data_IF_500304745418
#
_entry.id   IF_500304745418
#
_cell.length_a   1.000
_cell.length_b   1.000
_cell.length_c   1.000
_cell.angle_alpha   90.00
_cell.angle_beta   90.00
_cell.angle_gamma   90.00
#
_symmetry.space_group_name_H-M   'P 1'
#
loop_
_entity.id
_entity.type
_entity.pdbx_description
1 polymer ?
#
# COMPACT_ATOMS: atom_id res chain seq x y z
N UNK A 1 -14.62 10.91 6.83
CA UNK A 1 -15.47 10.02 7.16
C UNK A 1 -15.37 8.12 6.78
N UNK A 2 -15.22 7.20 7.94
CA UNK A 2 -15.03 5.72 7.51
C UNK A 2 -16.95 5.48 7.49
N UNK A 3 -16.61 4.87 6.22
CA UNK A 3 -18.24 4.58 5.85
C UNK A 3 -18.15 2.69 5.90
N UNK A 4 -19.23 2.13 5.94
CA UNK A 4 -19.49 1.02 6.77
C UNK A 4 -18.80 -0.15 5.70
N UNK A 5 -18.25 0.20 4.25
CA UNK A 5 -18.38 -0.39 3.06
C UNK A 5 -17.28 0.13 2.46
N UNK A 6 -16.31 -0.40 1.20
CA UNK A 6 -15.57 -0.35 0.14
C UNK A 6 -15.52 0.72 -0.86
N UNK A 7 -17.18 0.23 -1.22
CA UNK A 7 -17.77 0.59 -2.42
C UNK A 7 -18.03 2.61 -2.70
N UNK A 8 -19.00 2.95 -1.55
CA UNK A 8 -19.02 4.03 -1.19
C UNK A 8 -18.22 5.27 -2.19
N UNK A 9 -17.21 5.23 -2.03
CA UNK A 9 -16.32 5.94 -2.78
C UNK A 9 -15.63 5.70 -3.65
N UNK A 10 -16.07 4.96 -4.35
CA UNK A 10 -15.61 4.35 -6.02
C UNK A 10 -16.55 5.12 -6.87
N UNK A 11 -17.52 5.91 -6.47
CA UNK A 11 -18.15 7.01 -7.43
C UNK A 11 -18.53 8.05 -6.26
N UNK A 12 -17.90 8.57 -5.72
CA UNK A 12 -18.56 9.72 -4.54
C UNK A 12 -16.84 9.78 -4.13
N UNK A 13 -17.07 11.55 -4.26
CA UNK A 13 -15.98 12.69 -3.96
C UNK A 13 -15.50 12.39 -2.52
N UNK A 14 -14.96 13.09 -1.45
CA UNK A 14 -14.49 13.03 -0.20
C UNK A 14 -15.67 13.70 0.38
N UNK A 15 -16.35 14.31 -0.35
CA UNK A 15 -17.70 15.25 0.30
C UNK A 15 -18.95 14.28 0.52
N UNK A 16 -18.76 13.42 -0.32
CA UNK A 16 -19.68 12.67 -0.48
C UNK A 16 -20.93 12.58 -1.35
N UNK A 17 -20.65 13.61 -2.39
CA UNK A 17 -21.34 13.56 -3.82
C UNK A 17 -20.70 13.04 -4.74
N UNK A 18 -22.26 12.31 -5.58
CA UNK A 18 -21.36 11.66 -7.26
C UNK A 18 -20.50 12.27 -7.87
N UNK A 19 -19.27 11.01 -8.28
CA UNK A 19 -18.17 11.61 -8.89
C UNK A 19 -17.68 10.41 -9.29
N UNK A 20 -17.53 10.46 -10.63
CA UNK A 20 -17.15 9.24 -11.40
C UNK A 20 -15.58 8.79 -11.20
N UNK A 21 -14.71 9.73 -10.62
CA UNK A 21 -13.60 9.41 -10.19
C UNK A 21 -13.25 8.92 -9.12
N UNK A 22 -14.31 9.20 -8.27
CA UNK A 22 -14.67 8.75 -7.03
C UNK A 22 -13.41 9.44 -5.94
N UNK A 23 -13.19 8.61 -4.82
CA UNK A 23 -12.22 9.77 -4.21
C UNK A 23 -10.90 8.45 -3.46
N UNK A 24 -9.82 8.89 -2.82
CA UNK A 24 -9.02 8.21 -1.68
C UNK A 24 -9.34 7.64 -0.47
N UNK A 25 -9.46 6.12 -0.52
CA UNK A 25 -10.09 6.01 0.78
C UNK A 25 -9.47 4.69 1.21
N UNK A 26 -9.90 5.17 2.62
CA UNK A 26 -9.51 3.89 3.45
C UNK A 26 -10.29 2.59 3.86
N UNK A 27 -10.10 1.50 3.88
CA UNK A 27 -10.65 0.68 4.27
C UNK A 27 -11.52 0.66 5.41
N UNK A 28 -12.98 0.54 5.12
CA UNK A 28 -13.74 0.31 5.96
C UNK A 28 -13.49 -0.72 7.11
N UNK A 29 -12.82 -1.31 7.41
CA UNK A 29 -12.32 -2.09 8.72
C UNK A 29 -11.58 -1.74 9.19
N UNK A 30 -10.69 -0.46 9.05
CA UNK A 30 -9.72 -0.28 9.86
C UNK A 30 -10.43 1.43 10.67
N UNK A 31 -10.31 1.07 11.66
CA UNK A 31 -10.61 1.91 12.79
C UNK A 31 -9.45 2.93 12.80
N UNK A 32 -9.79 4.75 12.96
CA UNK A 32 -8.65 5.19 13.21
C UNK A 32 -8.55 5.68 14.87
N UNK A 33 -9.15 5.42 15.51
CA UNK A 33 -9.13 5.45 16.58
C UNK A 33 -7.98 5.22 17.73
N UNK A 34 -7.51 3.76 16.83
CA UNK A 34 -6.31 2.84 17.57
C UNK A 34 -5.03 2.69 16.27
N UNK A 35 -4.28 3.28 16.91
CA UNK A 35 -3.02 2.78 15.41
C UNK A 35 -3.11 1.25 14.96
N UNK A 36 -3.63 1.58 13.48
CA UNK A 36 -3.56 -0.03 13.26
C UNK A 36 -2.59 -0.33 12.55
N UNK A 37 -2.12 -1.64 12.57
CA UNK A 37 -0.54 -2.77 12.15
C UNK A 37 -0.89 -2.83 10.33
N UNK A 38 -2.09 -1.96 9.90
CA UNK A 38 -1.93 -1.44 7.97
C UNK A 38 -2.86 -0.55 8.05
N UNK A 39 -2.43 0.49 7.66
CA UNK A 39 -3.18 1.48 6.82
C UNK A 39 -3.55 0.85 5.17
N UNK A 40 -4.65 0.60 4.99
CA UNK A 40 -4.92 -0.14 3.52
C UNK A 40 -5.54 0.70 2.83
N UNK A 41 -5.15 1.67 1.26
CA UNK A 41 -6.20 2.74 0.65
C UNK A 41 -6.06 2.85 -0.50
N UNK A 42 -7.71 2.39 -0.88
CA UNK A 42 -7.45 2.14 -2.29
C UNK A 42 -8.14 3.70 -3.26
N UNK A 43 -7.94 3.87 -4.38
CA UNK A 43 -8.20 4.53 -5.25
C UNK A 43 -8.05 4.20 -7.03
N UNK A 44 -8.68 4.90 -7.50
CA UNK A 44 -9.15 4.65 -8.79
C UNK A 44 -7.32 4.67 -9.44
N UNK A 45 -7.23 3.73 -10.72
CA UNK A 45 -6.83 3.63 -12.06
C UNK A 45 -6.83 4.98 -12.92
N UNK A 46 -6.50 5.74 -12.44
CA UNK A 46 -6.56 6.79 -13.65
C UNK A 46 -5.55 7.13 -14.56
N UNK A 47 -5.82 6.97 -16.14
CA UNK A 47 -5.00 7.05 -17.32
C UNK A 47 -4.03 8.27 -17.24
N UNK A 48 -4.83 9.56 -16.75
CA UNK A 48 -3.74 10.50 -16.33
C UNK A 48 -2.90 10.90 -15.24
N UNK A 49 -2.84 9.66 -14.35
CA UNK A 49 -1.98 9.87 -13.31
C UNK A 49 -2.64 10.25 -12.07
N UNK A 50 -3.78 10.45 -12.08
CA UNK A 50 -4.51 10.92 -11.07
C UNK A 50 -4.87 10.46 -10.19
N UNK A 51 -5.56 10.38 -9.11
CA UNK A 51 -5.62 9.53 -7.89
C UNK A 51 -4.72 8.30 -7.72
N UNK A 52 -4.71 7.16 -7.94
CA UNK A 52 -3.76 5.96 -7.75
C UNK A 52 -2.85 5.76 -9.19
N UNK A 53 -3.54 6.27 -10.18
CA UNK A 53 -2.78 6.37 -11.59
C UNK A 53 -1.17 6.18 -11.49
N UNK A 54 -0.75 6.77 -10.89
CA UNK A 54 0.73 7.36 -10.58
C UNK A 54 1.49 6.26 -10.23
N UNK A 55 0.88 5.05 -9.25
CA UNK A 55 1.04 3.95 -8.77
C UNK A 55 2.13 2.84 -9.77
N UNK A 56 1.77 3.20 -10.86
CA UNK A 56 2.58 2.52 -11.97
C UNK A 56 3.67 3.14 -12.11
N UNK A 57 4.31 3.85 -11.94
CA UNK A 57 5.73 4.87 -11.55
C UNK A 57 6.61 3.69 -11.13
N UNK A 58 6.61 2.70 -9.71
CA UNK A 58 7.03 2.66 -8.51
C UNK A 58 7.27 1.06 -9.52
N UNK A 59 6.55 0.76 -10.69
CA UNK A 59 7.48 -0.29 -11.27
C UNK A 59 8.65 -0.09 -12.07
N UNK A 60 8.92 1.40 -12.44
CA UNK A 60 9.65 2.15 -12.65
C UNK A 60 11.13 1.91 -11.90
N UNK A 61 12.15 1.53 -11.92
CA UNK A 61 13.66 1.44 -10.94
C UNK A 61 13.98 2.63 -10.65
N UNK A 62 13.73 3.35 -11.26
CA UNK A 62 14.52 4.75 -11.47
C UNK A 62 13.84 5.57 -10.77
N UNK A 63 12.46 5.81 -10.81
CA UNK A 63 11.78 6.30 -10.09
C UNK A 63 11.35 5.73 -8.64
N UNK A 64 11.85 4.81 -8.28
CA UNK A 64 11.36 4.06 -6.80
C UNK A 64 12.79 4.52 -6.12
N UNK A 65 13.84 4.53 -6.51
CA UNK A 65 15.05 4.94 -6.30
C UNK A 65 15.61 5.97 -5.77
N UNK A 66 14.67 7.00 -6.60
CA UNK A 66 14.75 8.51 -7.01
C UNK A 66 13.64 9.06 -5.50
N UNK A 67 12.54 7.68 -5.52
CA UNK A 67 10.93 8.65 -4.40
C UNK A 67 11.09 7.16 -3.50
N UNK A 68 11.93 6.78 -2.73
CA UNK A 68 11.24 5.69 -1.92
C UNK A 68 10.23 5.61 -0.79
N UNK A 69 9.99 7.06 -0.86
CA UNK A 69 9.50 7.10 0.72
C UNK A 69 8.03 8.12 0.66
N UNK A 70 6.78 7.62 1.31
CA UNK A 70 5.78 8.16 1.26
C UNK A 70 5.34 8.91 2.86
N UNK A 71 4.64 9.89 2.84
CA UNK A 71 4.47 10.64 3.58
C UNK A 71 2.57 10.20 3.89
N UNK A 72 2.46 9.65 4.96
CA UNK A 72 0.71 9.82 5.03
C UNK A 72 0.54 10.31 6.45
N UNK A 73 0.04 11.22 7.15
CA UNK A 73 -0.24 12.02 8.18
C UNK A 73 -2.00 11.55 8.33
N UNK A 74 -2.39 11.67 9.86
CA UNK A 74 -3.63 11.10 10.29
C UNK A 74 -3.36 12.63 10.95
N UNK A 75 -4.91 12.95 12.00
CA UNK A 75 -5.46 13.83 13.07
C UNK A 75 -4.41 13.50 13.93
N UNK A 76 -4.41 12.27 14.07
CA UNK A 76 -3.27 11.60 15.44
C UNK A 76 -2.03 11.96 15.39
N UNK A 77 -1.56 11.65 14.59
CA UNK A 77 -0.22 11.19 14.15
C UNK A 77 0.43 11.68 12.57
N UNK A 78 1.60 12.19 12.56
CA UNK A 78 2.59 12.16 11.32
C UNK A 78 2.99 10.33 11.29
N UNK A 79 3.04 10.49 9.53
CA UNK A 79 3.50 9.10 9.09
C UNK A 79 4.79 9.21 8.21
N UNK A 80 6.31 8.66 8.20
CA UNK A 80 6.77 8.65 7.36
C UNK A 80 7.17 7.14 7.15
N UNK A 81 6.87 6.76 5.88
CA UNK A 81 6.95 5.11 5.32
C UNK A 81 8.23 5.03 4.05
N UNK A 82 8.98 3.67 4.25
CA UNK A 82 9.77 3.59 2.98
C UNK A 82 8.58 2.15 2.06
N UNK A 83 8.95 2.53 1.18
CA UNK A 83 8.75 1.61 -0.23
C UNK A 83 9.72 0.52 0.32
N UNK A 84 8.88 -0.70 0.19
CA UNK A 84 9.55 -2.30 0.30
C UNK A 84 9.34 -2.99 -0.62
N UNK A 85 8.00 -2.51 -1.28
CA UNK A 85 7.15 -3.41 -2.66
C UNK A 85 6.13 -2.83 -3.26
N UNK A 86 6.44 -2.61 -4.92
CA UNK A 86 5.56 -2.44 -6.12
C UNK A 86 5.41 -3.27 -6.53
N UNK A 87 4.26 -3.73 -7.54
CA UNK A 87 4.07 -4.86 -8.19
C UNK A 87 2.56 -4.61 -8.62
N UNK A 88 1.88 -5.96 -9.36
CA UNK A 88 1.07 -6.45 -9.67
C UNK A 88 0.32 -7.71 -8.68
N UNK A 89 -0.37 -8.01 -8.27
CA UNK A 89 -0.38 -8.91 -7.03
C UNK A 89 -2.26 -9.39 -7.29
N UNK A 90 -2.63 -10.55 -7.03
CA UNK A 90 -4.24 -10.89 -7.37
C UNK A 90 -4.71 -11.20 -5.94
N UNK A 91 -6.12 -11.03 -6.16
CA UNK A 91 -6.90 -11.47 -5.01
C UNK A 91 -7.31 -12.98 -5.03
N UNK A 92 -7.57 -14.02 -6.38
CA UNK A 92 -7.68 -15.12 -6.26
C UNK A 92 -6.54 -16.03 -5.40
N UNK A 93 -7.34 -16.43 -4.54
CA UNK A 93 -6.12 -17.48 -3.86
C UNK A 93 -5.35 -18.91 -4.64
N UNK A 94 -5.92 -19.12 -5.98
CA UNK A 94 -5.43 -20.11 -6.76
C UNK A 94 -4.18 -19.56 -7.67
N UNK A 95 -3.78 -18.17 -7.27
CA UNK A 95 -2.54 -17.22 -8.26
C UNK A 95 -1.61 -17.66 -7.49
N UNK A 96 -0.17 -17.69 -8.27
CA UNK A 96 1.05 -17.60 -7.66
C UNK A 96 1.11 -15.87 -6.98
N UNK A 97 0.48 -15.27 -7.35
CA UNK A 97 0.68 -13.76 -6.94
C UNK A 97 -0.18 -13.77 -5.99
N UNK A 98 -1.04 -14.33 -5.38
CA UNK A 98 -2.17 -14.32 -4.12
C UNK A 98 -1.33 -13.03 -2.99
N UNK A 99 -2.29 -12.52 -2.82
CA UNK A 99 -2.02 -11.36 -1.41
C UNK A 99 -3.55 -11.46 -0.56
N UNK A 100 -3.39 -11.86 0.33
CA UNK A 100 -4.57 -12.05 1.80
C UNK A 100 -4.37 -10.61 2.04
N UNK A 101 -5.17 -9.52 1.64
CA UNK A 101 -5.52 -8.16 2.68
C UNK A 101 -6.12 -8.52 3.77
N UNK A 102 -6.62 -9.33 3.43
CA UNK A 102 -7.74 -9.48 5.25
C UNK A 102 -6.30 -9.82 6.40
N UNK A 103 -5.23 -10.49 5.89
CA UNK A 103 -4.23 -10.89 6.54
C UNK A 103 -3.73 -9.59 7.18
N UNK A 104 -3.19 -8.97 6.52
CA UNK A 104 -2.28 -7.49 6.77
C UNK A 104 -2.81 -6.52 7.44
N UNK A 105 -4.32 -6.60 7.87
CA UNK A 105 -5.01 -5.99 8.70
C UNK A 105 -5.42 -6.88 10.67
N UNK A 106 -4.68 -8.04 10.09
CA UNK A 106 -4.76 -9.18 10.98
C UNK A 106 -4.35 -8.69 12.22
N UNK A 107 -4.07 -9.36 13.55
CA UNK A 107 -2.85 -9.37 14.88
C UNK A 107 -2.25 -10.46 14.63
N UNK A 108 -3.13 -11.09 13.89
CA UNK A 108 -2.26 -12.34 13.48
C UNK A 108 -0.62 -12.02 12.78
N UNK A 109 0.34 -12.58 13.81
CA UNK A 109 1.37 -12.49 13.44
C UNK A 109 1.98 -13.09 12.12
N UNK A 110 1.66 -14.19 12.32
CA UNK A 110 2.48 -15.34 10.79
C UNK A 110 1.22 -15.11 9.73
N UNK A 111 0.08 -14.73 9.85
CA UNK A 111 -0.82 -14.40 8.65
C UNK A 111 -0.32 -13.27 8.19
N UNK A 112 0.30 -12.22 8.96
CA UNK A 112 0.26 -11.11 8.60
C UNK A 112 2.45 -11.13 7.74
N UNK A 113 3.05 -12.02 8.73
CA UNK A 113 3.97 -12.68 7.55
C UNK A 113 4.10 -13.25 6.87
N UNK A 114 3.29 -14.11 5.94
CA UNK A 114 2.66 -14.42 4.81
C UNK A 114 2.29 -13.71 3.88
N UNK A 115 1.45 -12.95 4.00
CA UNK A 115 1.37 -11.78 3.24
C UNK A 115 2.17 -10.95 3.11
N UNK A 116 2.74 -10.12 3.71
CA UNK A 116 4.01 -9.23 3.68
C UNK A 116 5.39 -10.44 2.63
N UNK A 117 5.14 -11.52 2.72
CA UNK A 117 6.17 -12.26 1.97
C UNK A 117 5.68 -12.63 0.77
N UNK A 118 4.31 -12.54 0.84
CA UNK A 118 3.73 -12.41 -1.03
C UNK A 118 4.00 -11.16 -1.20
N UNK A 119 3.52 -10.13 -0.59
CA UNK A 119 3.39 -8.61 -1.44
C UNK A 119 4.80 -8.51 -2.02
N UNK A 120 6.35 -9.20 -1.17
CA UNK A 120 7.27 -9.30 -1.78
C UNK A 120 7.76 -10.26 -2.53
N UNK A 121 7.28 -11.40 -3.02
CA UNK A 121 7.67 -12.31 -4.14
C UNK A 121 7.17 -11.81 -5.16
N UNK A 122 5.60 -10.90 -5.10
CA UNK A 122 5.18 -10.47 -5.97
C UNK A 122 5.66 -8.79 -6.75
N UNK A 123 6.61 -8.18 -5.97
CA UNK A 123 7.00 -7.28 -6.54
C UNK A 123 8.04 -7.15 -7.82
N UNK A 124 7.97 -6.09 -7.93
CA UNK A 124 8.61 -5.92 -9.68
C UNK A 124 10.06 -5.79 -9.19
N UNK A 125 10.43 -5.85 -8.11
CA UNK A 125 11.97 -4.82 -7.97
C UNK A 125 11.81 -5.63 -6.58
N UNK A 126 13.42 -6.48 -6.41
CA UNK A 126 13.73 -6.97 -4.96
C UNK A 126 14.14 -5.38 -4.09
N UNK A 127 14.16 -5.83 -3.17
CA UNK A 127 14.08 -4.81 -1.97
C UNK A 127 14.98 -4.99 -1.00
N UNK A 128 15.89 -4.67 -0.63
CA UNK A 128 16.71 -4.71 0.82
C UNK A 128 15.87 -4.34 2.22
N UNK A 129 15.06 -3.41 1.74
CA UNK A 129 14.52 -2.71 3.24
C UNK A 129 14.29 -4.24 3.70
N UNK A 130 14.28 -4.25 4.96
CA UNK A 130 13.70 -5.22 5.98
C UNK A 130 12.26 -5.22 6.61
N UNK A 131 11.12 -6.38 6.63
CA UNK A 131 9.81 -5.81 7.29
C UNK A 131 9.96 -6.88 7.92
N UNK A 132 9.40 -6.52 9.08
CA UNK A 132 8.44 -7.48 10.15
C UNK A 132 6.76 -7.53 10.52
N UNK A 133 6.37 -8.18 10.26
CA UNK A 133 4.76 -8.47 11.22
C UNK A 133 4.57 -7.50 11.74
N UNK A 134 5.62 -7.38 12.72
CA UNK A 134 4.92 -6.01 13.97
C UNK A 134 5.27 -4.67 13.39
N UNK A 135 6.04 -4.43 12.40
CA UNK A 135 5.95 -3.23 11.49
C UNK A 135 4.47 -2.82 11.26
N UNK A 136 4.82 -1.18 11.51
CA UNK A 136 3.13 -0.57 11.18
C UNK A 136 2.74 -0.51 9.29
N UNK A 137 2.05 -0.69 8.66
CA UNK A 137 2.31 -0.83 7.11
C UNK A 137 1.16 0.22 6.51
N UNK A 138 1.57 0.76 5.27
CA UNK A 138 1.03 1.73 4.43
C UNK A 138 0.55 0.93 2.79
N UNK A 139 -0.22 0.18 2.57
CA UNK A 139 -0.94 -0.36 1.47
C UNK A 139 -1.36 0.08 0.41
N UNK A 140 -1.19 0.87 -0.63
CA UNK A 140 -2.08 1.81 -1.80
C UNK A 140 -2.08 0.45 -2.95
N UNK A 141 -3.49 0.80 -3.40
CA UNK A 141 -4.25 -0.61 -3.89
C UNK A 141 -4.83 0.51 -4.82
N UNK A 142 -5.14 -0.05 -6.36
CA UNK A 142 -5.61 0.49 -6.64
C UNK A 142 -5.86 -0.71 -8.21
N UNK A 143 -7.20 -1.16 -8.96
CA UNK A 143 -7.42 -2.20 -9.96
C UNK A 143 -6.80 -2.09 -11.34
N UNK A 144 -6.58 -2.94 -12.01
CA UNK A 144 -5.30 -3.14 -12.94
C UNK A 144 -7.22 -3.81 -14.35
N UNK A 145 -6.06 -4.15 -15.82
CA UNK A 145 -7.17 -4.45 -16.33
C UNK A 145 -8.07 -5.98 -16.20
N UNK A 146 -7.24 -6.71 -15.58
CA UNK A 146 -8.13 -7.55 -14.89
C UNK A 146 -8.64 -7.60 -13.72
N UNK A 147 -9.98 -7.71 -13.12
CA UNK A 147 -10.89 -8.42 -12.32
C UNK A 147 -9.80 -8.50 -10.97
N UNK A 148 -9.77 -9.38 -10.97
CA UNK A 148 -8.68 -9.66 -9.56
C UNK A 148 -7.52 -9.61 -9.36
N UNK A 149 -6.65 -8.81 -10.22
CA UNK A 149 -5.83 -8.21 -9.99
C UNK A 149 -5.77 -6.61 -9.71
N UNK A 150 -4.63 -6.27 -8.63
CA UNK A 150 -4.68 -5.33 -7.73
C UNK A 150 -3.02 -4.48 -7.94
N UNK A 151 -2.70 -3.46 -8.46
CA UNK A 151 -1.35 -2.84 -8.09
C UNK A 151 -1.46 -2.06 -7.24
N UNK A 152 -0.10 -2.86 -6.40
CA UNK A 152 0.11 -2.44 -5.14
C UNK A 152 1.80 -1.41 -5.14
N UNK A 153 1.88 -0.71 -3.82
CA UNK A 153 2.54 -0.12 -3.41
C UNK A 153 2.46 -0.31 -1.70
N UNK A 154 3.61 -1.33 -1.69
CA UNK A 154 3.70 -1.06 0.22
C UNK A 154 4.31 -0.91 0.79
N UNK A 155 4.78 -0.25 1.81
CA UNK A 155 5.70 0.77 2.44
C UNK A 155 5.32 0.56 4.16
N UNK A 156 6.84 0.36 4.58
CA UNK A 156 6.87 -0.03 6.20
C UNK A 156 7.16 1.21 6.52
N UNK A 157 6.37 1.82 7.87
CA UNK A 157 6.88 2.85 8.41
C UNK A 157 8.11 2.77 9.17
N UNK A 158 8.74 3.80 9.19
CA UNK A 158 10.20 4.25 8.99
C UNK A 158 10.47 4.05 11.05
N UNK A 159 11.12 2.77 11.15
CA UNK A 159 11.37 2.97 12.58
C UNK A 159 12.30 3.37 13.80
N UNK A 160 11.83 3.61 14.93
CA UNK A 160 12.55 4.60 15.80
C UNK A 160 14.14 4.65 15.83
N UNK A 161 14.94 5.67 15.06
CA UNK A 161 16.68 5.18 15.49
C UNK A 161 16.95 5.32 13.71
N UNK A 162 16.01 5.07 12.79
CA UNK A 162 16.91 4.49 11.29
C UNK A 162 16.32 6.51 10.95
N UNK A 163 17.30 6.16 9.66
CA UNK A 163 17.52 7.37 9.09
C UNK A 163 17.46 7.81 7.61
N UNK A 164 16.25 8.01 6.84
CA UNK A 164 16.68 8.39 5.81
C UNK A 164 17.19 8.24 4.66
N UNK A 165 18.42 8.44 4.64
CA UNK A 165 19.57 8.42 4.15
C UNK A 165 20.30 7.40 4.37
N UNK A 166 20.37 6.60 5.39
CA UNK A 166 20.77 4.70 5.50
C UNK A 166 19.54 3.93 4.82
N UNK A 167 18.27 4.12 4.79
CA UNK A 167 17.03 3.49 4.44
C UNK A 167 17.11 3.83 2.61
N UNK A 168 17.38 4.79 2.02
CA UNK A 168 17.98 5.07 0.95
C UNK A 168 19.27 4.36 -0.14
N UNK A 169 20.33 4.46 0.87
CA UNK A 169 21.02 3.67 0.18
C UNK A 169 20.79 2.12 0.18
N UNK A 170 20.09 1.72 1.37
CA UNK A 170 19.83 0.03 0.88
C UNK A 170 18.41 -0.14 -0.44
N UNK A 171 17.35 0.95 -0.56
CA UNK A 171 16.96 1.02 -1.23
C UNK A 171 18.05 1.15 -2.79
N UNK A 172 19.00 1.88 -3.08
CA UNK A 172 19.36 1.84 -3.97
C UNK A 172 20.61 0.84 -4.35
N UNK A 173 20.83 -0.33 -3.65
CA UNK A 173 21.82 -1.55 -3.55
C UNK A 173 20.47 -2.70 -4.16
N UNK A 174 19.51 -2.21 -4.13
CA UNK A 174 18.03 -3.40 -4.38
C UNK A 174 17.94 -3.85 -5.84
N UNK A 175 18.59 -4.17 -6.42
CA UNK A 175 18.72 -4.92 -7.67
C UNK A 175 19.42 -6.24 -7.95
#
# INVERSE_FOLDING_TARGET
MARRDNDFYLDHNANGEPNINGAIFLDAAIGLDSRPYTYLLYGHNMKTGAMFGSLRNYENSAFYRKDPFITFDTMYEKGRFVVFAAGVVSTEESSDKYVDFYALKSRNIQGRQQAIDSLIGASTHSCEIDVEPEDQLLVLVTCVDKEEDRRVVAARRIRDGESEAALKKQVKRSW
#
